data_IF_589980158576
#
_entry.id   IF_589980158576
#
_cell.length_a   1.000
_cell.length_b   1.000
_cell.length_c   1.000
_cell.angle_alpha   90.00
_cell.angle_beta   90.00
_cell.angle_gamma   90.00
#
_symmetry.space_group_name_H-M   'P 1'
#
loop_
_entity.id
_entity.type
_entity.pdbx_description
1 polymer ?
#
# COMPACT_ATOMS: atom_id res chain seq x y z
N UNK A 1 3.01 21.09 -15.70
CA UNK A 1 4.59 20.86 -15.73
C UNK A 1 4.49 19.02 -15.28
N UNK A 2 3.19 18.60 -14.90
CA UNK A 2 3.17 17.03 -14.75
C UNK A 2 1.96 16.56 -15.89
N UNK A 3 2.08 17.15 -16.61
CA UNK A 3 1.11 17.00 -18.13
C UNK A 3 1.52 15.45 -18.18
N UNK A 4 2.70 15.04 -18.22
CA UNK A 4 3.34 13.75 -18.69
C UNK A 4 2.33 12.41 -18.17
N UNK A 5 2.11 13.06 -16.58
CA UNK A 5 1.87 11.77 -15.90
C UNK A 5 0.16 12.28 -15.60
N UNK A 6 -0.15 13.40 -16.09
CA UNK A 6 -2.11 13.43 -16.16
C UNK A 6 -2.88 12.21 -16.94
N UNK A 7 -1.94 12.71 -18.55
CA UNK A 7 -2.85 12.28 -19.79
C UNK A 7 -2.47 10.99 -19.37
N UNK A 8 -1.57 9.49 -19.32
CA UNK A 8 -1.47 8.75 -19.25
C UNK A 8 -2.55 8.24 -18.15
N UNK A 9 -2.93 8.77 -16.96
CA UNK A 9 -3.44 8.42 -15.80
C UNK A 9 -5.21 8.30 -16.40
N UNK A 10 -5.32 9.79 -17.13
CA UNK A 10 -6.62 10.18 -17.55
C UNK A 10 -6.91 9.16 -18.82
N UNK A 11 -6.09 8.99 -19.47
CA UNK A 11 -6.47 8.20 -20.81
C UNK A 11 -6.44 7.07 -20.44
N UNK A 12 -6.04 5.84 -19.48
CA UNK A 12 -6.44 4.43 -19.31
C UNK A 12 -7.65 4.90 -18.24
N UNK A 13 -7.79 5.63 -17.30
CA UNK A 13 -9.36 5.54 -16.84
C UNK A 13 -10.16 5.87 -17.90
N UNK A 14 -10.10 7.20 -18.99
CA UNK A 14 -11.33 7.33 -19.99
C UNK A 14 -11.44 5.85 -20.67
N UNK A 15 -10.50 4.99 -20.97
CA UNK A 15 -10.75 3.65 -21.66
C UNK A 15 -11.64 2.71 -20.94
N UNK A 16 -11.18 2.32 -19.79
CA UNK A 16 -12.49 2.10 -18.86
C UNK A 16 -13.25 2.69 -18.55
N UNK A 17 -13.67 3.88 -18.57
CA UNK A 17 -14.99 4.60 -18.62
C UNK A 17 -15.67 4.12 -19.96
N UNK A 18 -15.17 4.22 -21.43
CA UNK A 18 -15.48 4.25 -22.59
C UNK A 18 -16.14 2.52 -22.70
N UNK A 19 -15.50 1.59 -22.06
CA UNK A 19 -15.50 -0.30 -21.86
C UNK A 19 -17.04 -0.14 -20.91
N UNK A 20 -17.29 0.63 -19.54
CA UNK A 20 -18.09 0.27 -19.25
C UNK A 20 -19.35 1.08 -19.64
N UNK A 21 -19.00 2.46 -20.13
CA UNK A 21 -20.40 3.29 -20.68
C UNK A 21 -20.75 2.52 -21.81
N UNK A 22 -20.06 1.49 -22.55
CA UNK A 22 -20.75 0.51 -23.54
C UNK A 22 -21.24 -0.24 -23.13
N UNK A 23 -21.55 -1.11 -21.67
CA UNK A 23 -21.80 -2.16 -20.55
C UNK A 23 -23.13 -1.75 -20.27
N UNK A 24 -22.98 -0.36 -19.55
CA UNK A 24 -23.96 -0.29 -18.37
C UNK A 24 -24.33 1.39 -18.54
N UNK A 25 -24.33 2.16 -19.75
CA UNK A 25 -24.26 3.30 -20.25
C UNK A 25 -23.50 4.40 -19.64
N UNK A 26 -22.68 5.26 -21.15
CA UNK A 26 -22.04 6.15 -20.72
C UNK A 26 -22.13 7.52 -19.56
N UNK A 27 -22.97 7.42 -19.19
CA UNK A 27 -23.65 8.71 -18.31
C UNK A 27 -23.76 7.80 -16.66
N UNK A 28 -23.52 6.70 -16.72
CA UNK A 28 -23.79 6.47 -15.16
C UNK A 28 -22.70 6.15 -14.22
N UNK A 29 -23.07 6.63 -12.93
CA UNK A 29 -22.17 6.62 -11.93
C UNK A 29 -21.59 5.70 -11.81
N UNK A 30 -21.93 4.41 -11.90
CA UNK A 30 -21.42 2.81 -11.81
C UNK A 30 -20.03 2.49 -13.22
N UNK A 31 -20.22 3.23 -14.22
CA UNK A 31 -19.79 3.59 -15.24
C UNK A 31 -18.47 4.25 -15.03
N UNK A 32 -18.35 5.42 -14.14
CA UNK A 32 -17.40 6.25 -13.58
C UNK A 32 -17.32 5.44 -12.20
N UNK A 33 -17.86 4.86 -11.67
CA UNK A 33 -17.15 4.61 -10.23
C UNK A 33 -16.20 3.14 -10.82
N UNK A 34 -16.41 2.08 -11.97
CA UNK A 34 -15.56 1.20 -12.37
C UNK A 34 -14.55 1.79 -12.96
N UNK A 35 -14.34 3.15 -13.63
CA UNK A 35 -13.59 3.43 -14.25
C UNK A 35 -12.56 3.49 -13.50
N UNK A 36 -12.91 4.51 -12.38
CA UNK A 36 -11.72 4.25 -11.01
C UNK A 36 -10.97 3.20 -10.88
N UNK A 37 -11.97 2.14 -10.12
CA UNK A 37 -11.83 0.63 -9.97
C UNK A 37 -10.68 -0.22 -11.06
N UNK A 38 -10.77 -0.22 -12.31
CA UNK A 38 -10.12 -0.64 -13.07
C UNK A 38 -8.85 0.05 -13.12
N UNK A 39 -8.78 1.45 -13.11
CA UNK A 39 -7.51 2.08 -12.93
C UNK A 39 -6.65 1.79 -11.81
N UNK A 40 -7.32 1.33 -10.87
CA UNK A 40 -6.19 1.20 -9.59
C UNK A 40 -6.06 -0.42 -10.15
N UNK A 41 -7.04 -1.10 -10.46
CA UNK A 41 -6.59 -2.71 -10.70
C UNK A 41 -5.33 -2.89 -11.85
N UNK A 42 -5.67 -1.90 -12.38
CA UNK A 42 -4.45 -2.21 -14.35
C UNK A 42 -3.35 -1.33 -13.19
N UNK A 43 -3.08 -0.73 -12.49
CA UNK A 43 -1.52 -0.48 -11.63
C UNK A 43 -1.24 -1.32 -11.08
N UNK A 44 -2.26 -2.34 -10.24
CA UNK A 44 -1.73 -3.07 -9.00
C UNK A 44 -1.53 -4.49 -10.33
N UNK A 45 -1.57 -4.74 -11.40
CA UNK A 45 -1.95 -5.55 -12.43
C UNK A 45 -0.18 -5.45 -12.69
N UNK A 46 0.58 -4.49 -13.17
CA UNK A 46 1.82 -3.98 -13.64
C UNK A 46 2.55 -3.68 -12.45
N UNK A 47 1.96 -4.00 -11.37
CA UNK A 47 3.26 -3.92 -9.89
C UNK A 47 3.72 -5.29 -9.87
N UNK A 48 2.48 -6.36 -10.05
CA UNK A 48 2.24 -7.45 -9.40
C UNK A 48 3.85 -8.32 -9.35
N UNK A 49 4.71 -8.43 -10.02
CA UNK A 49 6.03 -8.75 -10.59
C UNK A 49 6.60 -7.88 -9.40
N UNK A 50 7.05 -7.06 -9.00
CA UNK A 50 7.56 -6.34 -7.75
C UNK A 50 7.24 -6.74 -6.91
N UNK A 51 5.76 -6.63 -6.50
CA UNK A 51 5.55 -7.51 -5.15
C UNK A 51 5.43 -8.54 -4.56
N UNK A 52 5.93 -9.64 -5.95
CA UNK A 52 6.07 -10.80 -5.85
C UNK A 52 7.61 -10.92 -5.59
N UNK A 53 8.70 -10.10 -5.71
CA UNK A 53 9.72 -9.89 -5.37
C UNK A 53 9.91 -9.71 -4.14
N UNK A 54 9.23 -8.47 -3.85
CA UNK A 54 9.15 -8.19 -2.20
C UNK A 54 9.15 -8.86 -1.31
N UNK A 55 7.82 -9.50 -1.38
CA UNK A 55 7.35 -10.38 -0.54
C UNK A 55 8.21 -12.17 -0.68
N UNK A 56 8.76 -12.27 -1.67
CA UNK A 56 10.19 -13.36 -1.72
C UNK A 56 11.51 -13.10 -0.82
N UNK A 57 11.54 -11.58 -1.04
CA UNK A 57 12.64 -11.06 0.06
C UNK A 57 12.48 -11.24 1.31
N UNK A 58 11.40 -10.89 1.29
CA UNK A 58 10.61 -10.95 2.90
C UNK A 58 10.78 -12.28 3.47
N UNK A 59 10.32 -13.39 2.81
CA UNK A 59 10.53 -14.39 2.91
C UNK A 59 11.87 -15.20 3.74
N UNK A 60 13.05 -14.83 2.56
CA UNK A 60 13.94 -15.06 2.35
C UNK A 60 14.97 -14.34 3.89
N UNK A 61 14.71 -13.12 4.34
CA UNK A 61 14.99 -12.34 5.42
C UNK A 61 14.30 -13.04 6.68
N UNK A 62 12.78 -13.58 6.73
CA UNK A 62 12.59 -14.31 8.00
C UNK A 62 13.52 -15.85 8.44
N UNK A 63 13.81 -16.16 7.28
CA UNK A 63 14.72 -17.60 7.43
C UNK A 63 15.91 -16.96 7.86
N UNK A 64 16.69 -16.21 7.88
CA UNK A 64 18.10 -15.60 8.44
C UNK A 64 17.95 -14.96 9.26
N UNK A 65 16.42 -14.78 10.26
CA UNK A 65 16.39 -14.11 11.33
C UNK A 65 17.27 -14.66 12.36
N UNK A 66 17.48 -16.17 12.77
CA UNK A 66 17.95 -16.44 13.89
C UNK A 66 19.61 -16.22 13.26
N UNK A 67 20.41 -16.41 12.18
CA UNK A 67 21.78 -15.71 11.79
C UNK A 67 22.08 -14.33 12.13
N UNK A 68 20.86 -13.04 11.77
CA UNK A 68 21.08 -11.93 12.57
C UNK A 68 21.20 -11.77 13.80
N UNK A 69 20.33 -12.47 14.76
CA UNK A 69 19.86 -12.06 16.01
C UNK A 69 21.59 -12.63 16.85
N UNK A 70 22.54 -13.84 15.70
CA UNK A 70 23.89 -14.03 16.19
C UNK A 70 25.08 -12.83 15.98
N UNK A 71 24.70 -12.53 14.90
CA UNK A 71 25.19 -11.01 14.20
C UNK A 71 25.26 -10.00 15.49
N UNK A 72 24.06 -9.94 15.67
CA UNK A 72 23.41 -8.83 17.01
C UNK A 72 24.54 -9.07 18.61
N UNK A 73 24.60 -10.31 18.44
CA UNK A 73 25.70 -10.83 19.90
C UNK A 73 26.71 -10.63 19.81
N UNK A 74 26.99 -11.09 18.30
CA UNK A 74 28.54 -11.13 18.00
C UNK A 74 29.58 -9.19 17.80
N UNK A 75 28.56 -8.51 17.47
CA UNK A 75 28.62 -6.80 17.17
C UNK A 75 28.18 -6.57 18.28
N UNK A 76 27.75 -6.78 19.27
CA UNK A 76 27.28 -5.79 20.56
C UNK A 76 27.79 -4.58 20.34
N UNK A 77 27.10 -3.17 20.88
CA UNK A 77 28.39 -2.38 20.64
C UNK A 77 28.52 -1.36 20.01
N UNK A 78 28.92 -2.33 18.47
CA UNK A 78 29.23 -1.75 17.12
C UNK A 78 28.11 -1.97 16.35
N UNK A 79 27.15 -0.89 15.78
CA UNK A 79 26.16 -0.23 15.22
C UNK A 79 26.17 -0.65 13.82
N UNK A 80 27.77 0.12 13.66
CA UNK A 80 28.24 0.24 12.00
C UNK A 80 28.77 -1.20 11.19
N UNK A 81 29.50 -2.05 12.41
CA UNK A 81 29.80 -3.08 11.71
C UNK A 81 28.57 -4.23 11.76
N UNK A 82 28.20 -4.24 12.61
CA UNK A 82 26.54 -5.03 12.93
C UNK A 82 25.71 -4.87 11.57
N UNK A 83 25.19 -3.22 11.05
CA UNK A 83 24.44 -2.86 10.13
C UNK A 83 25.44 -3.26 8.65
N UNK A 84 26.49 -3.11 8.32
CA UNK A 84 27.57 -3.84 6.89
C UNK A 84 27.67 -5.57 6.77
N UNK A 85 27.89 -6.29 8.40
CA UNK A 85 27.36 -7.63 8.38
C UNK A 85 26.69 -8.17 8.14
N UNK A 86 24.93 -7.70 8.52
CA UNK A 86 23.74 -7.68 8.45
C UNK A 86 23.33 -7.80 6.80
N UNK A 87 23.35 -6.80 6.11
CA UNK A 87 23.61 -6.27 4.87
C UNK A 87 24.49 -7.53 3.92
N UNK A 88 25.59 -7.49 4.37
CA UNK A 88 26.39 -8.88 3.90
C UNK A 88 25.40 -9.90 3.61
N UNK A 89 24.96 -10.79 5.18
CA UNK A 89 24.44 -11.51 4.59
C UNK A 89 23.03 -11.43 4.20
N UNK A 90 22.50 -10.32 4.10
CA UNK A 90 20.91 -10.43 3.04
C UNK A 90 21.38 -10.50 1.78
N UNK A 91 22.64 -9.68 1.34
CA UNK A 91 22.84 -9.77 0.25
C UNK A 91 23.21 -11.18 -0.43
N UNK A 92 24.29 -11.74 0.15
CA UNK A 92 24.54 -13.51 -0.12
C UNK A 92 23.27 -14.70 -0.31
N UNK A 93 22.36 -14.18 0.13
CA UNK A 93 20.97 -14.76 0.25
C UNK A 93 20.23 -14.39 -0.79
N UNK A 94 20.52 -13.25 -1.51
CA UNK A 94 19.60 -12.82 -2.56
C UNK A 94 18.05 -11.96 -1.86
N UNK A 95 18.78 -11.28 -0.75
CA UNK A 95 17.99 -10.50 -0.13
C UNK A 95 18.43 -9.09 0.16
N UNK A 96 17.16 -7.95 0.14
CA UNK A 96 17.91 -7.23 0.46
C UNK A 96 16.96 -5.88 0.69
N UNK A 97 17.30 -5.25 2.26
CA UNK A 97 16.27 -4.16 2.86
C UNK A 97 16.01 -3.03 1.48
N UNK A 98 16.13 -2.92 0.14
CA UNK A 98 15.87 -2.16 -0.47
C UNK A 98 15.06 -2.34 -1.49
N UNK A 99 15.03 -3.84 -1.41
CA UNK A 99 14.24 -4.46 -2.90
C UNK A 99 12.88 -3.99 -2.96
N UNK A 100 12.12 -3.20 -1.62
CA UNK A 100 11.12 -3.01 -1.84
C UNK A 100 10.24 -1.41 -1.83
N UNK A 101 11.48 -0.77 -2.34
CA UNK A 101 11.33 1.00 -2.45
C UNK A 101 10.78 1.23 -3.68
N UNK A 102 11.31 0.43 -4.71
CA UNK A 102 10.57 1.18 -5.95
C UNK A 102 9.17 1.05 -6.28
N UNK A 103 8.50 0.35 -5.55
CA UNK A 103 7.09 0.21 -5.84
C UNK A 103 6.55 1.73 -5.43
N UNK A 104 6.87 2.10 -4.56
CA UNK A 104 6.70 3.55 -3.88
C UNK A 104 7.17 4.69 -4.86
N UNK A 105 7.90 4.24 -5.37
CA UNK A 105 8.29 5.67 -6.46
C UNK A 105 7.56 5.55 -7.48
N UNK A 106 6.71 4.19 -7.52
CA UNK A 106 5.97 4.32 -9.03
C UNK A 106 4.24 4.39 -8.55
N UNK A 107 3.90 4.24 -7.12
CA UNK A 107 2.58 4.45 -6.41
C UNK A 107 2.47 5.76 -6.31
N UNK A 108 3.47 6.82 -5.77
CA UNK A 108 3.40 8.22 -5.21
C UNK A 108 3.01 9.20 -6.43
N UNK A 109 3.81 8.96 -8.22
CA UNK A 109 3.26 9.80 -8.60
C UNK A 109 1.65 9.30 -9.38
N UNK A 110 1.19 7.70 -9.20
CA UNK A 110 0.05 7.98 -10.31
C UNK A 110 -0.96 8.03 -8.86
N UNK A 111 -1.12 8.20 -7.65
CA UNK A 111 -1.83 8.75 -6.51
C UNK A 111 -1.72 10.32 -7.05
N UNK A 112 -1.01 10.98 -7.41
CA UNK A 112 -0.56 12.52 -7.23
C UNK A 112 -1.40 12.77 -9.21
N UNK A 113 -1.48 11.79 -9.98
CA UNK A 113 -1.70 11.66 -11.18
C UNK A 113 -3.38 12.08 -11.15
N UNK A 114 -3.65 10.49 -10.18
CA UNK A 114 -5.09 10.63 -9.88
C UNK A 114 -5.78 11.70 -9.81
N UNK A 115 -5.06 11.83 -8.20
CA UNK A 115 -5.72 12.89 -7.47
C UNK A 115 -5.92 14.36 -8.06
N UNK A 116 -5.05 14.64 -9.01
CA UNK A 116 -5.41 16.00 -9.77
C UNK A 116 -5.95 16.01 -11.21
N UNK A 117 -6.25 14.56 -11.71
CA UNK A 117 -7.28 14.56 -12.52
C UNK A 117 -8.75 14.96 -12.09
N UNK A 118 -8.71 14.21 -10.69
CA UNK A 118 -10.58 13.67 -10.18
C UNK A 118 -10.77 15.46 -9.66
N UNK A 119 -9.95 15.67 -9.31
CA UNK A 119 -10.45 17.56 -8.80
C UNK A 119 -10.09 17.97 -9.87
N UNK A 120 -9.31 18.06 -11.31
CA UNK A 120 -9.41 18.85 -12.13
C UNK A 120 -11.04 18.76 -12.87
N UNK A 121 -12.10 17.71 -12.53
CA UNK A 121 -13.37 17.69 -12.93
C UNK A 121 -14.12 18.90 -12.44
N UNK A 122 -13.87 19.62 -10.87
CA UNK A 122 -14.12 20.64 -10.86
C UNK A 122 -13.27 21.46 -10.05
N UNK A 123 -12.92 22.07 -10.82
CA UNK A 123 -11.85 23.18 -10.63
C UNK A 123 -12.31 24.49 -9.95
N UNK A 124 -12.25 24.65 -9.11
CA UNK A 124 -11.66 25.98 -7.77
C UNK A 124 -12.50 27.13 -8.95
N UNK A 125 -13.19 27.98 -8.35
CA UNK A 125 -13.53 29.59 -8.84
C UNK A 125 -14.67 29.23 -10.41
N UNK A 126 -14.80 28.07 -10.84
CA UNK A 126 -15.48 27.87 -11.92
C UNK A 126 -16.74 27.36 -11.44
N UNK A 127 -18.05 28.06 -11.90
CA UNK A 127 -19.25 26.84 -11.79
C UNK A 127 -19.30 25.26 -12.46
N UNK A 128 -20.17 24.40 -11.96
CA UNK A 128 -20.61 23.36 -12.81
C UNK A 128 -20.93 23.32 -14.21
N UNK A 129 -20.91 24.47 -15.03
CA UNK A 129 -21.55 24.57 -16.17
C UNK A 129 -20.05 25.07 -17.01
N UNK A 130 -18.93 26.01 -16.31
CA UNK A 130 -18.02 26.22 -17.01
C UNK A 130 -16.99 25.29 -16.87
N UNK A 131 -16.78 24.40 -15.77
CA UNK A 131 -16.13 23.03 -15.31
C UNK A 131 -16.98 21.88 -16.47
N UNK A 132 -17.70 22.03 -16.74
CA UNK A 132 -18.53 21.30 -18.06
C UNK A 132 -18.21 21.27 -19.32
N UNK A 133 -18.02 22.72 -19.84
CA UNK A 133 -17.56 23.25 -21.04
C UNK A 133 -16.34 22.94 -21.59
N UNK A 134 -15.08 22.27 -20.55
CA UNK A 134 -13.69 22.07 -20.81
C UNK A 134 -13.35 21.09 -20.58
N UNK A 135 -12.59 20.75 -21.55
CA UNK A 135 -11.89 19.30 -21.39
C UNK A 135 -10.95 18.70 -20.42
N UNK A 136 -10.72 17.97 -19.81
CA UNK A 136 -10.25 17.59 -18.86
C UNK A 136 -8.90 16.36 -19.06
N UNK A 137 -7.87 16.45 -19.39
CA UNK A 137 -6.81 15.68 -19.97
C UNK A 137 -7.14 14.81 -21.42
N UNK A 138 -7.56 13.62 -21.09
CA UNK A 138 -7.88 13.31 -22.22
C UNK A 138 -9.51 13.01 -22.09
N UNK A 139 -9.74 13.78 -20.92
CA UNK A 139 -11.78 13.32 -20.85
C UNK A 139 -12.09 14.71 -21.90
N UNK A 140 -12.80 14.66 -22.58
CA UNK A 140 -13.80 15.69 -23.66
C UNK A 140 -14.64 16.06 -22.67
N UNK A 141 -14.89 17.38 -23.01
CA UNK A 141 -16.30 17.95 -22.21
C UNK A 141 -18.03 17.70 -21.97
N UNK A 142 -18.26 16.92 -22.90
CA UNK A 142 -18.99 15.75 -22.52
C UNK A 142 -19.17 15.14 -21.39
N UNK A 143 -18.14 14.18 -21.07
CA UNK A 143 -17.39 13.04 -20.59
C UNK A 143 -17.09 14.02 -19.17
N UNK A 144 -16.38 15.30 -18.99
CA UNK A 144 -16.25 16.06 -17.91
C UNK A 144 -17.64 16.58 -17.37
N UNK A 145 -18.55 17.24 -18.22
CA UNK A 145 -19.86 17.23 -17.66
C UNK A 145 -21.17 16.05 -17.27
N UNK A 146 -20.50 14.72 -18.14
CA UNK A 146 -21.06 13.08 -17.23
C UNK A 146 -20.51 13.16 -16.28
N UNK A 147 -19.18 13.17 -15.71
CA UNK A 147 -18.60 12.84 -14.59
C UNK A 147 -19.59 13.66 -13.73
N UNK A 148 -19.67 15.04 -13.65
CA UNK A 148 -20.08 16.09 -12.87
C UNK A 148 -21.39 15.94 -12.29
N UNK A 149 -22.40 14.93 -13.15
CA UNK A 149 -23.65 14.33 -12.73
C UNK A 149 -23.55 12.98 -12.09
N UNK A 150 -22.31 12.23 -12.15
CA UNK A 150 -22.11 10.50 -11.83
C UNK A 150 -22.61 11.02 -10.51
N UNK A 151 -23.38 10.00 -9.80
CA UNK A 151 -24.10 9.32 -8.74
C UNK A 151 -23.87 8.59 -8.07
N UNK A 152 -22.66 7.60 -7.22
CA UNK A 152 -22.77 6.61 -6.80
C UNK A 152 -23.76 6.48 -5.21
N UNK A 153 -25.25 5.58 -5.65
CA UNK A 153 -25.85 5.70 -4.24
C UNK A 153 -26.17 6.77 -3.78
N UNK A 154 -26.59 7.95 -5.01
CA UNK A 154 -27.11 9.40 -4.38
C UNK A 154 -26.08 9.92 -4.18
N UNK A 155 -24.67 9.34 -3.95
CA UNK A 155 -23.63 10.40 -3.86
C UNK A 155 -22.61 11.15 -5.01
N UNK A 156 -22.52 12.42 -4.97
CA UNK A 156 -22.07 12.70 -6.48
C UNK A 156 -20.31 12.05 -6.48
N UNK A 157 -19.89 11.84 -7.20
CA UNK A 157 -18.45 11.08 -7.14
C UNK A 157 -17.38 11.83 -6.57
N UNK A 158 -17.63 13.60 -6.92
CA UNK A 158 -16.66 14.82 -6.47
C UNK A 158 -17.47 15.26 -5.55
N UNK A 159 -18.34 14.78 -4.80
CA UNK A 159 -18.91 15.28 -3.15
C UNK A 159 -17.72 14.51 -1.92
N UNK A 160 -17.73 15.40 -0.72
CA UNK A 160 -17.33 14.86 0.29
C UNK A 160 -18.29 14.99 1.93
N UNK A 161 -17.89 14.94 2.40
CA UNK A 161 -18.77 14.25 4.25
C UNK A 161 -19.37 15.18 4.89
N UNK A 162 -18.26 16.57 4.64
CA UNK A 162 -18.87 17.90 4.99
C UNK A 162 -18.64 18.81 4.19
N UNK A 163 -19.22 18.46 2.67
CA UNK A 163 -19.60 19.63 1.98
C UNK A 163 -20.59 20.31 2.50
N UNK A 164 -20.30 21.63 2.23
CA UNK A 164 -21.67 22.71 2.45
C UNK A 164 -22.90 22.52 1.31
N UNK A 165 -24.08 22.67 2.00
CA UNK A 165 -25.22 22.62 1.11
C UNK A 165 -25.42 23.52 0.21
N UNK A 166 -24.60 24.87 0.16
CA UNK A 166 -24.73 25.65 -0.90
C UNK A 166 -23.66 25.00 -2.34
N UNK A 167 -23.01 24.25 -1.75
CA UNK A 167 -22.17 23.41 -3.13
C UNK A 167 -22.26 22.40 -3.32
N UNK A 168 -23.43 21.40 -2.45
CA UNK A 168 -24.11 20.16 -2.38
C UNK A 168 -25.37 20.57 -3.71
N UNK A 169 -25.91 21.69 -3.76
CA UNK A 169 -26.85 22.06 -4.27
C UNK A 169 -26.23 22.59 -5.72
N UNK A 170 -25.44 23.09 -6.38
CA UNK A 170 -24.23 23.26 -7.00
C UNK A 170 -23.82 21.99 -7.65
N UNK A 171 -24.62 20.71 -7.20
CA UNK A 171 -24.42 19.14 -7.96
C UNK A 171 -25.71 19.43 -9.12
N UNK A 172 -25.75 19.55 -10.76
CA UNK A 172 -26.48 19.57 -11.29
C UNK A 172 -27.65 18.47 -10.75
N UNK A 173 -28.95 17.85 -11.42
CA UNK A 173 -29.66 16.88 -11.54
C UNK A 173 -30.39 16.47 -10.07
N UNK A 174 -30.87 15.49 -10.07
CA UNK A 174 -31.49 15.34 -8.86
C UNK A 174 -31.09 15.71 -7.10
N UNK A 175 -32.19 16.11 -6.63
CA UNK A 175 -31.42 16.41 -5.16
C UNK A 175 -30.30 15.91 -4.23
N UNK A 176 -29.17 16.57 -4.16
CA UNK A 176 -28.19 15.40 -3.51
C UNK A 176 -28.92 15.21 -2.01
N UNK A 177 -29.02 14.12 -1.69
CA UNK A 177 -29.14 13.98 -0.11
C UNK A 177 -27.53 14.29 0.86
N UNK A 178 -27.51 14.77 1.43
CA UNK A 178 -26.16 14.98 2.38
C UNK A 178 -26.44 13.42 3.17
N UNK A 179 -27.17 12.97 3.63
CA UNK A 179 -27.21 11.75 4.68
C UNK A 179 -26.55 10.36 3.75
N UNK A 180 -27.20 10.42 2.18
CA UNK A 180 -26.30 9.26 1.13
C UNK A 180 -25.06 9.95 0.83
N UNK A 181 -24.42 10.71 1.10
CA UNK A 181 -22.92 11.19 0.86
C UNK A 181 -22.07 10.62 2.17
N UNK A 182 -23.09 10.93 3.09
CA UNK A 182 -22.36 10.67 4.69
C UNK A 182 -22.53 8.56 4.44
N UNK A 183 -23.53 8.43 3.86
CA UNK A 183 -23.97 6.70 4.21
C UNK A 183 -22.20 6.48 3.37
N UNK A 184 -22.13 6.53 1.83
CA UNK A 184 -21.00 5.72 1.43
C UNK A 184 -19.80 6.63 1.29
N UNK A 185 -19.52 7.38 1.88
CA UNK A 185 -18.33 7.94 2.40
C UNK A 185 -17.79 7.18 3.48
N UNK A 186 -18.81 7.02 4.84
CA UNK A 186 -18.66 6.28 5.98
C UNK A 186 -18.05 4.79 5.50
N UNK A 187 -19.19 4.27 4.78
CA UNK A 187 -18.64 2.66 4.42
C UNK A 187 -17.43 2.52 3.37
N UNK A 188 -17.20 3.45 2.33
CA UNK A 188 -15.74 3.24 1.75
C UNK A 188 -14.60 3.21 2.44
N UNK A 189 -14.68 4.13 3.61
CA UNK A 189 -13.60 4.53 4.85
C UNK A 189 -13.56 3.65 5.29
N UNK A 190 -14.36 2.99 6.18
CA UNK A 190 -14.18 1.62 7.08
C UNK A 190 -13.84 0.62 6.34
N UNK A 191 -14.25 -0.04 5.26
CA UNK A 191 -13.72 -0.99 4.17
C UNK A 191 -12.54 -0.99 3.73
N UNK A 192 -12.11 0.63 3.58
CA UNK A 192 -11.01 0.79 3.56
C UNK A 192 -9.82 0.45 4.63
N UNK A 193 -10.28 0.81 5.64
CA UNK A 193 -9.59 1.08 6.77
C UNK A 193 -9.51 -0.62 7.61
N UNK A 194 -10.59 -1.54 7.48
CA UNK A 194 -10.89 -2.84 7.59
C UNK A 194 -9.65 -3.64 6.85
N UNK A 195 -9.65 -3.62 5.34
CA UNK A 195 -8.48 -3.73 4.35
C UNK A 195 -7.07 -3.81 4.97
N UNK A 196 -6.95 -2.54 5.08
CA UNK A 196 -5.82 -1.78 5.63
C UNK A 196 -5.08 -2.42 6.60
N UNK A 197 -6.33 -2.86 7.61
CA UNK A 197 -5.41 -3.70 9.08
C UNK A 197 -5.62 -5.38 8.80
N UNK A 198 -6.02 -6.11 7.96
CA UNK A 198 -6.35 -6.89 7.39
C UNK A 198 -4.84 -7.24 7.14
N UNK A 199 -4.86 -6.66 5.58
CA UNK A 199 -3.73 -6.55 4.51
C UNK A 199 -2.05 -6.68 5.87
N UNK A 200 -2.33 -5.61 6.88
CA UNK A 200 -1.10 -5.88 7.57
C UNK A 200 -0.37 -6.91 8.82
N UNK A 201 -2.20 -7.33 9.25
CA UNK A 201 -2.10 -8.59 10.09
C UNK A 201 -1.49 -9.64 9.26
N UNK A 202 -1.72 -9.86 7.62
CA UNK A 202 -1.61 -11.16 6.58
C UNK A 202 -0.03 -10.84 5.98
N UNK A 203 0.72 -9.38 6.39
CA UNK A 203 1.86 -9.01 5.88
C UNK A 203 2.95 -9.89 6.82
N UNK A 204 3.35 -10.48 6.71
CA UNK A 204 4.66 -11.42 7.23
C UNK A 204 5.96 -10.44 7.46
N UNK A 205 5.79 -10.01 8.26
CA UNK A 205 6.86 -8.33 8.56
C UNK A 205 8.28 -9.48 8.92
N UNK A 206 9.37 -9.05 8.19
CA UNK A 206 10.67 -9.36 8.37
C UNK A 206 11.59 -8.81 9.44
N UNK A 207 11.57 -10.00 10.19
CA UNK A 207 12.26 -9.15 11.26
C UNK A 207 13.51 -9.06 11.41
N UNK A 208 14.40 -9.72 10.06
CA UNK A 208 16.13 -9.33 9.91
C UNK A 208 16.11 -7.72 9.92
N UNK A 209 14.99 -7.63 9.00
CA UNK A 209 15.14 -5.80 8.54
C UNK A 209 14.92 -4.97 10.11
N UNK A 210 14.53 -5.24 11.15
CA UNK A 210 13.66 -3.83 12.06
C UNK A 210 14.93 -3.96 12.72
N UNK A 211 15.36 -2.38 12.86
CA UNK A 211 16.14 -2.21 13.99
C UNK A 211 15.59 -2.30 15.41
N UNK A 212 16.51 -2.39 16.77
CA UNK A 212 16.24 -2.47 17.69
C UNK A 212 15.28 -1.60 18.54
N UNK A 213 15.32 -0.41 17.86
CA UNK A 213 14.91 0.67 18.67
C UNK A 213 13.44 0.74 18.04
N UNK A 214 13.01 0.20 17.02
CA UNK A 214 11.97 0.34 15.67
C UNK A 214 10.66 -0.61 15.83
N UNK A 215 11.29 -1.53 16.69
CA UNK A 215 10.02 -3.07 17.04
C UNK A 215 8.61 -2.70 17.86
N UNK A 216 8.70 -1.68 18.53
CA UNK A 216 7.33 -1.72 19.37
C UNK A 216 6.35 -0.76 18.32
N UNK A 217 7.25 0.13 17.09
CA UNK A 217 6.44 1.06 16.08
C UNK A 217 5.98 0.37 15.43
N UNK A 218 6.79 -0.44 14.71
CA UNK A 218 6.61 -1.77 13.81
C UNK A 218 5.28 -2.90 14.11
N UNK A 219 4.96 -2.77 15.41
CA UNK A 219 4.06 -4.02 16.02
C UNK A 219 2.79 -2.98 16.39
N UNK A 220 2.72 -1.48 16.26
CA UNK A 220 1.47 -0.79 16.68
C UNK A 220 0.99 -0.73 15.04
N UNK A 221 1.87 0.12 14.24
CA UNK A 221 1.48 0.03 12.77
C UNK A 221 -0.17 -0.69 12.21
N UNK A 222 -0.39 -2.25 12.65
CA UNK A 222 -1.51 -2.36 12.12
C UNK A 222 -2.72 -1.66 12.53
N UNK A 223 -2.66 -1.07 13.61
CA UNK A 223 -3.78 -0.17 14.26
C UNK A 223 -3.65 1.05 14.11
N UNK A 224 -2.34 1.66 13.67
CA UNK A 224 -2.07 2.83 13.85
C UNK A 224 -2.76 3.53 12.18
N UNK A 225 -2.19 2.60 11.48
CA UNK A 225 -2.54 2.57 9.90
C UNK A 225 -4.06 2.94 9.56
N UNK A 226 -5.00 1.63 9.70
CA UNK A 226 -6.01 2.10 9.31
C UNK A 226 -7.06 2.95 10.32
N UNK A 227 -6.88 3.60 11.56
CA UNK A 227 -7.22 4.89 12.14
C UNK A 227 -6.63 6.38 11.28
N UNK A 228 -5.46 6.00 10.39
CA UNK A 228 -5.08 7.22 9.48
C UNK A 228 -5.91 7.31 8.37
N UNK A 229 -6.42 5.79 8.15
CA UNK A 229 -7.20 5.78 6.59
C UNK A 229 -8.47 6.06 7.73
N UNK A 230 -9.03 6.17 8.53
CA UNK A 230 -10.44 6.22 9.04
C UNK A 230 -10.14 7.94 8.85
N UNK A 231 -9.59 8.82 10.17
CA UNK A 231 -9.12 10.36 9.56
C UNK A 231 -9.03 10.91 8.73
N UNK A 232 -8.31 10.49 7.90
CA UNK A 232 -8.17 10.76 6.28
C UNK A 232 -9.50 10.83 5.45
N UNK A 233 -9.89 9.87 5.62
CA UNK A 233 -11.50 9.85 4.98
C UNK A 233 -12.74 10.96 5.59
N UNK A 234 -12.75 10.77 6.77
CA UNK A 234 -13.67 11.50 7.41
C UNK A 234 -13.32 13.11 8.11
N UNK A 235 -12.63 12.92 8.24
CA UNK A 235 -11.73 14.17 8.56
C UNK A 235 -11.23 15.05 7.80
N UNK A 236 -11.08 14.52 6.48
CA UNK A 236 -10.40 15.77 5.40
C UNK A 236 -11.98 15.77 4.10
N UNK A 237 -11.31 17.21 3.55
CA UNK A 237 -12.70 16.87 2.38
C UNK A 237 -11.83 16.24 1.01
N UNK A 238 -12.39 14.82 1.15
CA UNK A 238 -11.84 13.84 0.07
C UNK A 238 -13.02 13.21 -1.02
N UNK A 239 -12.95 13.68 -1.85
CA UNK A 239 -14.16 13.59 -2.86
C UNK A 239 -14.26 11.88 -2.83
N UNK A 240 -15.63 11.46 -3.21
CA UNK A 240 -16.23 10.07 -3.19
C UNK A 240 -15.24 9.20 -4.15
N UNK A 241 -14.93 9.61 -5.07
CA UNK A 241 -13.88 8.79 -6.59
C UNK A 241 -12.36 8.64 -5.68
N UNK A 242 -11.97 9.27 -4.94
CA UNK A 242 -11.05 8.99 -4.69
C UNK A 242 -11.07 8.25 -3.09
N UNK A 243 -12.24 8.34 -2.13
CA UNK A 243 -12.38 7.35 -1.48
C UNK A 243 -12.35 5.73 -2.03
N UNK A 244 -12.99 5.55 -3.07
CA UNK A 244 -13.47 4.41 -3.93
C UNK A 244 -12.08 3.72 -4.54
N UNK A 245 -11.52 4.78 -4.60
CA UNK A 245 -9.37 4.34 -4.93
C UNK A 245 -9.26 4.04 -3.87
N UNK A 246 -9.29 4.80 -3.08
CA UNK A 246 -8.55 3.94 -2.00
C UNK A 246 -8.73 3.05 -0.72
N UNK A 247 -10.21 2.46 -1.05
CA UNK A 247 -10.99 1.26 -0.77
C UNK A 247 -10.26 0.31 -2.01
N UNK A 248 -10.58 0.36 -3.27
CA UNK A 248 -9.84 -0.65 -3.89
C UNK A 248 -8.50 -1.05 -3.88
N UNK A 249 -7.65 -0.01 -3.55
CA UNK A 249 -6.27 -0.10 -3.76
C UNK A 249 -5.83 -0.96 -2.27
N UNK A 250 -6.99 -0.58 -1.23
CA UNK A 250 -6.61 -1.32 0.27
C UNK A 250 -7.11 -2.83 -0.07
N UNK A 251 -8.58 -3.57 -0.65
CA UNK A 251 -9.30 -4.90 -1.28
C UNK A 251 -7.76 -5.33 -2.04
N UNK A 252 -7.31 -4.68 -2.87
CA UNK A 252 -6.53 -5.26 -4.13
C UNK A 252 -5.51 -5.27 -3.07
N UNK A 253 -4.72 -4.68 -2.39
CA UNK A 253 -3.48 -5.04 -1.36
C UNK A 253 -3.87 -6.20 -0.43
N UNK A 254 -5.11 -6.20 0.07
CA UNK A 254 -5.26 -7.32 0.97
C UNK A 254 -5.34 -8.84 0.07
N UNK A 255 -6.10 -8.64 -1.06
CA UNK A 255 -6.48 -9.73 -2.05
C UNK A 255 -4.57 -10.49 -2.68
N UNK A 256 -3.68 -9.07 -2.76
CA UNK A 256 -2.58 -9.53 -3.10
C UNK A 256 -1.80 -10.16 -2.30
N UNK A 257 -1.72 -9.68 -1.27
CA UNK A 257 -1.08 -10.26 0.24
C UNK A 257 -1.56 -12.02 0.35
N UNK A 258 -3.29 -12.15 0.47
CA UNK A 258 -3.53 -13.00 0.51
C UNK A 258 -2.98 -14.15 -0.72
N UNK A 259 -3.22 -13.78 -2.18
CA UNK A 259 -2.94 -14.67 -2.84
C UNK A 259 -1.49 -14.99 -3.07
N UNK A 260 -0.24 -14.07 -2.91
CA UNK A 260 1.17 -14.28 -3.28
C UNK A 260 1.40 -14.95 -2.14
N UNK A 261 1.03 -14.72 -0.89
CA UNK A 261 1.42 -15.79 0.04
C UNK A 261 1.01 -17.28 0.31
N UNK A 262 -0.04 -17.27 -0.25
CA UNK A 262 -0.45 -19.02 -0.40
C UNK A 262 0.29 -19.53 -1.99
N UNK A 263 0.87 -18.52 -2.99
CA UNK A 263 1.57 -19.34 -4.02
C UNK A 263 3.23 -19.22 -3.59
N UNK A 264 3.71 -18.56 -2.37
CA UNK A 264 4.53 -18.77 -2.04
C UNK A 264 5.07 -20.04 -0.89
N UNK A 265 3.88 -19.56 -0.30
CA UNK A 265 3.66 -21.06 0.54
C UNK A 265 4.50 -22.49 0.17
N UNK A 266 3.61 -22.40 -0.77
CA UNK A 266 3.84 -23.61 -1.71
C UNK A 266 5.07 -23.85 -2.60
N UNK A 267 5.81 -23.30 -2.30
CA UNK A 267 7.27 -23.28 -2.76
C UNK A 267 8.10 -23.62 -1.43
N UNK A 268 8.73 -24.53 -1.67
CA UNK A 268 9.79 -25.32 -0.74
C UNK A 268 10.27 -24.15 0.02
N UNK A 269 10.72 -24.54 1.51
CA UNK A 269 11.00 -23.90 2.59
C UNK A 269 12.71 -22.78 1.90
N UNK A 270 12.89 -21.73 2.17
CA UNK A 270 14.29 -21.36 1.71
C UNK A 270 14.86 -21.88 2.78
N UNK A 271 15.68 -23.15 2.37
CA UNK A 271 16.90 -23.69 3.35
C UNK A 271 18.42 -22.77 3.44
N UNK A 272 17.73 -22.26 4.81
CA UNK A 272 19.63 -21.70 4.95
C UNK A 272 20.35 -22.52 6.20
N UNK A 273 21.89 -22.48 5.23
CA UNK A 273 22.51 -23.66 5.52
C UNK A 273 22.30 -23.47 7.28
N UNK A 274 22.93 -24.48 8.16
CA UNK A 274 23.20 -23.43 9.68
C UNK A 274 24.96 -22.97 9.25
N UNK A 275 25.20 -22.35 9.91
CA UNK A 275 26.81 -21.30 9.84
C UNK A 275 27.53 -22.84 10.09
N UNK A 276 28.45 -22.87 9.41
CA UNK A 276 29.66 -23.38 9.71
C UNK A 276 30.02 -23.75 11.36
N UNK A 277 30.44 -24.91 12.22
CA UNK A 277 30.46 -24.87 13.15
C UNK A 277 32.08 -23.86 13.43
N UNK A 278 32.07 -23.10 14.34
CA UNK A 278 32.86 -22.15 14.62
C UNK A 278 34.01 -23.10 14.47
N UNK A 279 35.15 -23.05 14.06
CA UNK A 279 36.64 -23.76 14.23
C UNK A 279 36.94 -23.13 15.35
N UNK A 280 36.24 -24.12 16.41
CA UNK A 280 36.83 -23.62 18.41
C UNK A 280 38.23 -22.75 17.99
N UNK A 281 38.59 -22.03 18.53
CA UNK A 281 39.35 -20.55 18.45
C UNK A 281 40.58 -21.82 18.78
N UNK A 282 41.21 -22.88 18.55
CA UNK A 282 42.62 -23.64 19.09
C UNK A 282 43.10 -23.27 20.25
N UNK A 283 43.48 -23.57 21.37
CA UNK A 283 43.90 -22.99 22.36
C UNK A 283 45.16 -22.55 22.00
N UNK A 284 45.11 -21.33 22.58
CA UNK A 284 46.41 -21.03 21.96
C UNK A 284 47.85 -21.55 22.11
N UNK A 285 48.76 -21.58 21.62
CA UNK A 285 49.92 -22.56 21.99
C UNK A 285 50.30 -22.58 23.28
N UNK A 286 50.07 -23.37 24.44
CA UNK A 286 50.04 -22.74 26.04
C UNK A 286 49.62 -22.69 26.98
N UNK A 287 48.10 -22.62 26.35
CA UNK A 287 47.31 -22.66 27.68
C UNK A 287 47.05 -24.16 28.48
N UNK A 288 47.54 -23.87 29.28
CA UNK A 288 47.33 -25.22 30.19
C UNK A 288 45.89 -25.64 30.29
N UNK A 289 45.68 -26.97 30.50
CA UNK A 289 44.11 -27.67 31.04
C UNK A 289 43.83 -27.19 31.98
N UNK A 290 42.74 -26.60 32.18
CA UNK A 290 41.93 -26.68 33.61
C UNK A 290 41.58 -27.46 34.10
N UNK A 291 41.91 -28.62 34.78
CA UNK A 291 41.54 -29.54 35.21
C UNK A 291 40.04 -29.45 36.18
N UNK A 292 38.80 -30.06 35.65
CA UNK A 292 37.57 -30.18 36.38
C UNK A 292 37.74 -31.30 37.60
N UNK A 293 38.33 -30.33 38.63
CA UNK A 293 37.43 -31.42 40.13
C UNK A 293 36.21 -32.44 39.66
N UNK A 294 36.28 -33.54 40.13
CA UNK A 294 35.03 -34.40 40.31
C UNK A 294 34.35 -34.14 41.45
N UNK A 295 33.44 -33.45 41.35
CA UNK A 295 32.41 -33.55 42.47
C UNK A 295 32.44 -34.24 43.14
N UNK A 296 32.64 -34.52 44.47
CA UNK A 296 32.88 -35.36 45.77
C UNK A 296 31.12 -36.19 46.04
N UNK A 297 31.66 -37.26 46.29
CA UNK A 297 30.78 -38.80 46.98
C UNK A 297 31.36 -37.85 48.09
N UNK A 298 30.01 -37.82 48.91
CA UNK A 298 29.91 -37.51 50.31
C UNK A 298 28.21 -38.35 50.71
N UNK A 299 28.82 -39.64 50.88
CA UNK A 299 27.40 -40.33 51.86
C UNK A 299 27.39 -39.79 53.37
#
# INVERSE_FOLDING_TARGET
MLDFLYYPVSFVMRLWHELFGALFGPATGLSWALSVVFLVLTVRALLVRSAWTRMRAARIGRALAPQVARLRERHRGDARALAEATAALHRTHGSSPVTGLGVVFLQIPVFVALLHVLRSFNRPGLTSEQNAALANYAFPPDQVASFLQARLFGAPLSAWLRMPAEQLAAFGGAPVDGAAVAAVVVVLTVLAAVCTHLSMRYARADPGAVPQGATRILAALPWIAPVGVLAGGLLYPVPVALLLYWMTGSVATLVQQLVLTRLLDRRPPVVVAPPAPERGRAPRPGAKPVRRRPAGARR
#
